data_IF_073911214485
#
_entry.id   IF_073911214485
#
_cell.length_a   1.000
_cell.length_b   1.000
_cell.length_c   1.000
_cell.angle_alpha   90.00
_cell.angle_beta   90.00
_cell.angle_gamma   90.00
#
_symmetry.space_group_name_H-M   'P 1'
#
loop_
_entity.id
_entity.type
_entity.pdbx_description
1 polymer ?
#
# COMPACT_ATOMS: atom_id res chain seq x y z
N UNK A 1 11.50 6.13 3.28
CA UNK A 1 10.53 6.89 4.09
C UNK A 1 9.76 6.47 4.99
N UNK A 2 9.88 7.50 6.37
CA UNK A 2 9.03 6.83 7.54
C UNK A 2 7.77 6.09 7.61
N UNK A 3 7.26 5.72 8.34
CA UNK A 3 6.01 4.51 8.03
C UNK A 3 5.05 6.56 8.66
N UNK A 4 5.21 7.40 9.24
CA UNK A 4 4.57 8.72 9.57
C UNK A 4 4.57 9.28 8.00
N UNK A 5 5.17 8.82 7.07
CA UNK A 5 5.57 9.76 5.67
C UNK A 5 4.17 9.28 4.60
N UNK A 6 4.11 7.73 5.08
CA UNK A 6 3.09 6.31 4.06
C UNK A 6 2.13 7.33 4.72
N UNK A 7 1.80 7.45 5.95
CA UNK A 7 -0.21 7.78 6.44
C UNK A 7 -0.46 9.16 5.74
N UNK A 8 0.35 9.98 5.56
CA UNK A 8 0.13 11.14 4.82
C UNK A 8 -0.29 11.48 3.10
N UNK A 9 0.10 9.63 2.64
CA UNK A 9 0.00 10.77 1.26
C UNK A 9 -0.42 9.19 0.79
N UNK A 10 -1.16 8.30 1.67
CA UNK A 10 -2.24 7.71 1.11
C UNK A 10 -3.27 7.31 2.10
N UNK A 11 -4.80 7.35 1.61
CA UNK A 11 -5.98 7.74 2.42
C UNK A 11 -6.14 6.50 3.56
N UNK A 12 -6.07 5.27 2.57
CA UNK A 12 -6.15 3.86 3.30
C UNK A 12 -5.75 3.61 4.79
N UNK A 13 -6.30 3.29 5.36
CA UNK A 13 -6.19 3.23 6.72
C UNK A 13 -6.23 1.45 7.30
N UNK A 14 -5.46 1.05 8.16
CA UNK A 14 -6.26 -0.34 8.95
C UNK A 14 -7.83 -0.95 8.86
N UNK A 15 -8.23 -1.94 8.37
CA UNK A 15 -7.37 -3.19 7.47
C UNK A 15 -6.95 -2.89 6.48
N UNK A 16 -7.17 -2.37 5.39
CA UNK A 16 -7.08 -2.04 4.08
C UNK A 16 -5.74 -1.30 3.81
N UNK A 17 -4.98 -0.78 4.47
CA UNK A 17 -3.30 -0.11 4.28
C UNK A 17 -2.55 -1.79 4.20
N UNK A 18 -2.45 -2.02 2.92
CA UNK A 18 -1.59 -2.93 2.13
C UNK A 18 0.35 -2.17 2.20
N UNK A 19 0.77 -1.26 2.12
CA UNK A 19 2.27 -0.93 2.36
C UNK A 19 2.59 -0.72 3.88
N UNK A 20 4.00 -1.17 4.64
CA UNK A 20 3.88 -0.83 5.85
C UNK A 20 5.80 0.23 5.65
N UNK A 21 5.94 0.13 4.42
CA UNK A 21 7.48 0.79 4.18
C UNK A 21 7.23 0.70 2.75
N UNK A 22 8.23 1.84 2.55
CA UNK A 22 8.41 2.27 1.39
C UNK A 22 10.00 2.67 1.27
N UNK A 23 10.76 1.54 -0.14
CA UNK A 23 12.18 1.61 0.00
C UNK A 23 12.98 2.23 -0.73
N UNK A 24 12.17 2.24 -2.04
CA UNK A 24 12.77 3.27 -3.58
C UNK A 24 10.77 4.32 -3.92
N UNK A 25 11.56 5.48 -4.54
CA UNK A 25 10.41 6.67 -5.18
C UNK A 25 11.10 6.83 -5.96
N UNK A 26 10.91 7.06 -7.51
CA UNK A 26 11.51 7.36 -8.35
C UNK A 26 9.57 8.77 -8.79
N UNK A 27 9.71 9.69 -9.00
CA UNK A 27 8.26 10.31 -8.84
C UNK A 27 7.75 9.94 -10.06
N UNK A 28 6.38 9.67 -10.38
CA UNK A 28 5.87 9.80 -12.02
C UNK A 28 6.19 8.03 -12.28
N UNK A 29 7.23 7.49 -12.17
CA UNK A 29 7.85 6.64 -12.58
C UNK A 29 8.07 5.25 -12.25
N UNK A 30 8.05 5.19 -10.69
CA UNK A 30 8.87 3.83 -10.07
C UNK A 30 8.64 4.13 -8.44
N UNK A 31 8.23 2.61 -7.92
CA UNK A 31 8.18 2.87 -6.55
C UNK A 31 8.51 1.46 -6.02
N UNK A 32 9.51 1.50 -4.73
CA UNK A 32 9.20 0.03 -4.63
C UNK A 32 8.76 -0.02 -2.97
N UNK A 33 8.09 -0.92 -2.85
CA UNK A 33 7.31 -0.90 -1.41
C UNK A 33 7.06 -2.41 -0.52
N UNK A 34 7.37 -2.45 0.78
CA UNK A 34 7.46 -3.69 1.00
C UNK A 34 6.10 -4.16 2.09
N UNK A 35 5.53 -5.24 1.81
CA UNK A 35 4.58 -5.25 2.78
C UNK A 35 4.97 -6.73 3.70
N UNK A 36 4.75 -6.69 5.21
CA UNK A 36 4.87 -7.15 5.69
C UNK A 36 3.90 -8.23 5.67
N UNK A 37 4.04 -9.67 6.01
CA UNK A 37 3.08 -10.71 6.34
C UNK A 37 2.70 -11.21 7.35
N UNK A 38 2.37 -11.02 8.58
CA UNK A 38 2.27 -11.95 9.82
C UNK A 38 1.00 -12.97 10.00
N UNK A 39 0.90 -13.94 10.75
CA UNK A 39 -0.21 -14.37 11.12
C UNK A 39 -0.99 -14.18 11.76
N UNK A 40 -1.11 -12.97 12.22
CA UNK A 40 -2.08 -11.83 12.86
C UNK A 40 -2.99 -11.38 12.21
N UNK A 41 -2.37 -11.38 10.74
CA UNK A 41 -3.86 -10.34 10.23
C UNK A 41 -4.75 -10.76 9.99
N UNK A 42 -5.79 -10.31 9.95
CA UNK A 42 -7.41 -10.42 9.84
C UNK A 42 -7.91 -11.05 9.03
N UNK A 43 -7.31 -11.10 7.46
CA UNK A 43 -7.73 -12.28 6.49
C UNK A 43 -7.02 -13.24 6.53
N UNK A 44 -6.22 -13.72 7.53
CA UNK A 44 -5.30 -14.66 7.66
C UNK A 44 -6.11 -15.71 8.24
N UNK A 45 -7.04 -15.61 8.82
CA UNK A 45 -8.08 -16.31 10.07
C UNK A 45 -8.53 -17.07 9.08
N UNK A 46 -9.04 -16.46 7.87
CA UNK A 46 -10.07 -17.16 7.09
C UNK A 46 -9.97 -17.76 5.37
N UNK A 47 -8.07 -17.41 5.35
CA UNK A 47 -7.63 -17.31 4.16
C UNK A 47 -6.55 -18.17 3.78
N UNK A 48 -6.08 -19.77 4.84
CA UNK A 48 -7.69 -20.61 5.08
C UNK A 48 -7.48 -20.95 6.44
N UNK A 49 -8.50 -21.41 7.39
CA UNK A 49 -8.05 -21.89 8.45
C UNK A 49 -7.13 -22.93 9.37
N UNK A 50 -7.20 -23.55 8.22
CA UNK A 50 -5.58 -24.78 8.12
C UNK A 50 -4.30 -24.68 7.21
N UNK A 51 -4.40 -23.62 6.80
CA UNK A 51 -2.90 -22.91 5.82
C UNK A 51 -3.32 -21.74 5.46
N UNK A 52 -3.11 -20.86 6.22
CA UNK A 52 -2.68 -19.70 5.96
C UNK A 52 -1.87 -18.91 5.02
N UNK A 53 -2.92 -18.15 3.11
CA UNK A 53 -2.46 -17.74 2.49
C UNK A 53 -2.12 -16.38 1.92
N UNK A 54 -1.48 -15.82 1.90
CA UNK A 54 -2.04 -14.48 1.08
C UNK A 54 -2.73 -14.31 0.53
N UNK A 55 -3.86 -13.82 0.26
CA UNK A 55 -4.89 -13.34 -0.58
C UNK A 55 -4.33 -13.15 -1.93
N UNK A 56 -4.56 -13.26 -3.10
CA UNK A 56 -3.75 -12.96 -4.11
C UNK A 56 -4.20 -11.66 -4.58
N UNK A 57 -5.37 -11.05 -4.37
CA UNK A 57 -6.30 -9.91 -4.39
C UNK A 57 -5.54 -9.00 -3.72
N UNK A 58 -5.08 -9.29 -2.32
CA UNK A 58 -4.54 -8.29 -1.35
C UNK A 58 -3.24 -7.61 -2.07
N UNK A 59 -2.22 -8.71 -2.79
CA UNK A 59 -1.04 -8.72 -3.32
C UNK A 59 -1.80 -7.55 -4.36
N UNK A 60 -2.34 -7.69 -5.42
CA UNK A 60 -2.36 -6.89 -6.10
C UNK A 60 -3.08 -5.26 -5.59
N UNK A 61 -4.01 -5.21 -4.27
CA UNK A 61 -3.92 -4.20 -3.46
C UNK A 61 -2.80 -3.15 -2.79
N UNK A 62 -2.07 -3.99 -3.02
CA UNK A 62 -0.41 -3.61 -2.15
C UNK A 62 0.48 -2.96 -3.27
N UNK A 63 -0.28 -3.44 -4.56
CA UNK A 63 0.76 -2.85 -5.98
C UNK A 63 0.18 -1.57 -6.19
N UNK A 64 -1.25 -2.14 -6.51
CA UNK A 64 -1.86 -0.61 -6.34
C UNK A 64 -1.76 0.22 -5.72
N UNK A 65 -1.47 0.41 -4.40
CA UNK A 65 -1.37 1.69 -3.39
C UNK A 65 0.07 2.03 -3.94
N UNK A 66 1.05 0.86 -4.04
CA UNK A 66 2.42 1.40 -4.22
C UNK A 66 2.26 2.13 -5.64
N UNK A 67 1.55 2.27 -6.81
CA UNK A 67 1.51 2.87 -8.06
C UNK A 67 0.92 3.69 -7.79
N UNK A 68 0.11 4.08 -6.42
CA UNK A 68 -0.72 5.07 -6.18
C UNK A 68 0.13 6.21 -5.78
N UNK A 69 0.96 5.38 -4.97
CA UNK A 69 2.13 6.79 -4.34
C UNK A 69 2.96 7.09 -5.49
N UNK A 70 3.83 6.36 -6.61
CA UNK A 70 4.06 6.51 -7.14
C UNK A 70 3.93 8.08 -8.33
N UNK A 71 2.41 7.55 -8.45
CA UNK A 71 1.97 8.49 -9.26
C UNK A 71 1.69 9.68 -8.95
N UNK A 72 1.17 9.68 -7.47
CA UNK A 72 0.83 11.03 -6.26
C UNK A 72 2.45 11.95 -6.45
N UNK A 73 3.57 11.36 -5.93
CA UNK A 73 4.83 12.00 -6.10
C UNK A 73 4.93 12.66 -6.91
N UNK A 74 4.62 12.41 -8.56
CA UNK A 74 4.95 13.57 -9.48
C UNK A 74 3.95 14.87 -9.81
N UNK A 75 2.80 14.94 -8.34
CA UNK A 75 2.47 16.00 -8.71
C UNK A 75 3.13 16.91 -7.74
N UNK A 76 2.90 17.94 -8.32
CA UNK A 76 3.47 19.93 -6.91
C UNK A 76 2.64 19.78 -6.23
N UNK A 77 2.52 20.22 -4.96
CA UNK A 77 2.08 19.74 -3.85
C UNK A 77 0.59 21.02 -3.81
N UNK A 78 0.03 21.45 -5.15
CA UNK A 78 -0.88 22.93 -5.01
C UNK A 78 -2.68 21.78 -5.56
N UNK A 79 -2.52 20.70 -5.81
CA UNK A 79 -3.66 20.05 -6.43
C UNK A 79 -3.92 18.97 -5.29
N UNK A 80 -5.09 19.38 -4.63
CA UNK A 80 -5.64 18.20 -3.33
C UNK A 80 -6.80 17.12 -4.63
N UNK A 81 -6.01 17.08 -5.43
CA UNK A 81 -6.81 15.96 -6.38
C UNK A 81 -6.15 14.32 -5.51
N UNK A 82 -7.39 14.18 -4.71
CA UNK A 82 -6.81 12.69 -4.64
C UNK A 82 -7.41 11.56 -5.72
N UNK A 83 -6.50 10.59 -6.18
CA UNK A 83 -6.20 9.69 -7.33
C UNK A 83 -7.46 8.75 -6.90
N UNK A 84 -8.38 8.69 -7.40
CA UNK A 84 -9.85 7.85 -7.31
C UNK A 84 -9.34 6.27 -7.71
N UNK A 85 -8.12 5.85 -7.93
CA UNK A 85 -7.68 4.62 -7.92
C UNK A 85 -6.83 3.65 -6.69
N UNK A 86 -7.67 4.59 -5.41
CA UNK A 86 -7.54 4.11 -3.68
C UNK A 86 -8.89 3.87 -3.27
#
# INVERSE_FOLDING_TARGET
MDFNEILQRLPHAFPFRMIDRILEINPGKKAVALKNVSIDECYLQGHFPKGPAMPGVLILEALAQTGGLAFHSSFEKEEKSVPFLA
#
